data_IF_515055129777
#
_entry.id   IF_515055129777
#
_cell.length_a   1.000
_cell.length_b   1.000
_cell.length_c   1.000
_cell.angle_alpha   90.00
_cell.angle_beta   90.00
_cell.angle_gamma   90.00
#
_symmetry.space_group_name_H-M   'P 1'
#
loop_
_entity.id
_entity.type
_entity.pdbx_description
1 polymer ?
#
# COMPACT_ATOMS: atom_id res chain seq x y z
N UNK A 1 -13.15 20.79 7.86
CA UNK A 1 -12.82 21.20 6.67
C UNK A 1 -11.54 21.02 6.90
N UNK A 2 -10.21 20.73 6.43
CA UNK A 2 -8.94 20.18 6.77
C UNK A 2 -8.42 21.36 5.78
N UNK A 3 -8.11 22.49 6.28
CA UNK A 3 -7.28 24.11 5.31
C UNK A 3 -5.57 22.79 5.55
N UNK A 4 -5.45 22.17 4.58
CA UNK A 4 -4.31 21.77 4.05
C UNK A 4 -3.30 23.37 4.92
N UNK A 5 -1.90 22.95 5.54
CA UNK A 5 -1.10 23.43 5.40
C UNK A 5 0.02 23.76 4.16
N UNK A 6 -0.13 25.15 3.43
CA UNK A 6 0.21 25.31 2.60
C UNK A 6 1.90 25.12 2.15
N UNK A 7 2.13 24.86 3.19
CA UNK A 7 3.59 24.83 3.85
C UNK A 7 4.44 22.80 3.51
N UNK A 8 2.97 22.22 3.68
CA UNK A 8 2.87 21.13 3.72
C UNK A 8 2.94 19.87 2.35
N UNK A 9 2.12 20.92 1.33
CA UNK A 9 1.63 20.31 0.31
C UNK A 9 2.44 19.84 -0.89
N UNK A 10 3.81 20.05 -0.85
CA UNK A 10 4.71 19.65 -1.63
C UNK A 10 5.31 18.05 -1.20
N UNK A 11 5.24 18.21 0.29
CA UNK A 11 5.16 16.70 1.13
C UNK A 11 4.62 15.75 0.55
N UNK A 12 3.04 16.16 0.92
CA UNK A 12 2.00 15.34 0.74
C UNK A 12 1.55 15.03 -0.76
N UNK A 13 2.07 16.31 -1.62
CA UNK A 13 2.19 15.48 -3.00
C UNK A 13 3.08 14.14 -3.80
N UNK A 14 4.35 14.63 -2.73
CA UNK A 14 5.18 13.47 -2.89
C UNK A 14 4.54 12.37 -2.63
N UNK A 15 4.38 12.13 -0.94
CA UNK A 15 4.05 11.05 -0.27
C UNK A 15 2.65 10.36 -1.17
N UNK A 16 1.68 11.01 -1.91
CA UNK A 16 0.98 10.26 -2.56
C UNK A 16 1.07 10.08 -3.53
N UNK A 17 1.96 10.50 -4.26
CA UNK A 17 2.62 10.24 -5.77
C UNK A 17 3.53 8.90 -5.31
N UNK A 18 4.01 8.34 -4.62
CA UNK A 18 5.01 7.69 -3.81
C UNK A 18 4.01 5.91 -3.46
N UNK A 19 3.01 6.41 -2.83
CA UNK A 19 1.86 5.45 -2.54
C UNK A 19 1.20 4.81 -3.42
N UNK A 20 0.79 6.19 -4.50
CA UNK A 20 0.30 5.07 -6.03
C UNK A 20 0.75 4.63 -6.86
N UNK A 21 2.24 4.78 -7.30
CA UNK A 21 3.26 4.22 -7.52
C UNK A 21 3.79 2.67 -7.02
N UNK A 22 3.57 2.75 -5.97
CA UNK A 22 3.59 1.33 -4.64
C UNK A 22 2.34 0.52 -5.11
N UNK A 23 1.35 1.27 -4.76
CA UNK A 23 0.20 0.84 -5.25
C UNK A 23 -0.17 0.06 -6.70
N UNK A 24 0.61 0.99 -7.49
CA UNK A 24 0.79 0.10 -9.37
C UNK A 24 1.57 -1.35 -9.22
N UNK A 25 2.71 -1.54 -8.28
CA UNK A 25 3.78 -2.20 -8.18
C UNK A 25 4.58 -1.48 -8.80
N UNK A 26 5.03 -0.57 -8.86
CA UNK A 26 6.00 0.28 -9.65
C UNK A 26 7.30 0.60 -8.42
N UNK A 27 7.00 0.60 -7.64
CA UNK A 27 8.03 0.99 -6.28
C UNK A 27 7.86 -0.32 -5.06
N UNK A 28 8.93 -0.49 -4.73
CA UNK A 28 9.29 -1.82 -3.71
C UNK A 28 9.21 -0.92 -2.44
N UNK A 29 8.83 -1.48 -1.41
CA UNK A 29 9.10 -0.72 0.07
C UNK A 29 10.43 -0.41 0.27
N UNK A 30 11.75 -0.97 -0.31
CA UNK A 30 13.16 -0.48 -0.11
C UNK A 30 12.99 0.85 -0.94
N UNK A 31 12.40 1.17 -1.97
CA UNK A 31 12.86 2.43 -3.31
C UNK A 31 12.24 3.27 -2.59
N UNK A 32 10.50 3.16 -1.86
CA UNK A 32 10.30 4.40 -0.66
C UNK A 32 10.56 4.71 0.33
N UNK A 33 11.43 3.61 0.55
CA UNK A 33 12.31 4.27 2.18
C UNK A 33 13.21 5.03 1.16
N UNK A 34 13.88 4.74 -0.06
CA UNK A 34 15.06 5.58 -0.30
C UNK A 34 14.54 6.95 -0.76
N UNK A 35 13.41 6.97 -1.42
CA UNK A 35 12.60 7.84 -1.54
C UNK A 35 12.00 9.25 -0.92
N UNK A 36 11.57 8.51 0.47
CA UNK A 36 10.66 9.64 1.44
C UNK A 36 12.07 9.60 2.57
N UNK A 37 13.47 9.39 2.87
CA UNK A 37 14.18 9.65 3.69
C UNK A 37 14.60 8.74 4.57
N UNK A 38 13.74 7.36 4.63
CA UNK A 38 12.92 7.05 5.69
C UNK A 38 14.76 5.43 5.66
N UNK A 39 14.99 5.47 7.08
CA UNK A 39 16.11 4.75 7.35
C UNK A 39 15.78 3.43 7.91
N UNK A 40 14.94 3.04 8.37
CA UNK A 40 14.05 1.84 8.82
C UNK A 40 13.17 1.00 8.44
N UNK A 41 13.24 -0.18 8.17
CA UNK A 41 11.39 -0.97 7.78
C UNK A 41 10.74 -0.45 8.31
N UNK A 42 10.60 -0.38 9.73
CA UNK A 42 10.20 0.01 10.45
C UNK A 42 9.34 1.34 10.31
N UNK A 43 9.86 2.53 10.19
CA UNK A 43 9.25 3.63 9.62
C UNK A 43 8.66 3.37 8.10
N UNK A 44 8.82 2.65 7.01
CA UNK A 44 8.54 2.27 6.11
C UNK A 44 6.79 1.82 6.13
N UNK A 45 7.12 0.61 7.23
CA UNK A 45 5.85 0.11 7.42
C UNK A 45 4.65 0.82 7.87
N UNK A 46 5.11 1.96 9.21
CA UNK A 46 4.33 2.76 9.59
C UNK A 46 3.78 3.60 8.75
N UNK A 47 4.71 4.07 7.88
CA UNK A 47 3.90 5.16 6.98
C UNK A 47 3.05 5.02 5.97
N UNK A 48 3.33 3.67 5.40
CA UNK A 48 2.06 2.61 4.75
C UNK A 48 0.55 2.51 5.10
N UNK A 49 0.89 1.85 6.75
CA UNK A 49 -0.05 1.89 7.78
C UNK A 49 -0.66 3.49 8.00
N UNK A 50 -0.14 4.43 8.38
CA UNK A 50 -1.03 5.58 8.18
C UNK A 50 -1.41 6.56 7.24
N UNK A 51 -1.03 5.45 6.29
CA UNK A 51 -1.93 6.24 4.94
C UNK A 51 -2.87 5.64 4.43
N UNK A 52 -3.18 4.13 5.30
CA UNK A 52 -4.07 3.22 4.97
C UNK A 52 -3.74 2.27 3.63
N UNK A 53 -2.61 2.24 3.37
CA UNK A 53 -2.04 1.07 2.77
C UNK A 53 -1.87 0.01 4.14
N UNK A 54 -2.86 -0.18 4.71
CA UNK A 54 -3.45 -1.82 4.73
C UNK A 54 -3.70 -2.17 3.46
N UNK A 55 -2.38 -3.34 3.17
CA UNK A 55 -2.59 -4.13 2.16
C UNK A 55 -4.23 -4.26 2.01
N UNK A 56 -4.13 -3.68 0.75
CA UNK A 56 -5.92 -3.37 0.42
C UNK A 56 -5.88 -4.87 -0.32
N UNK A 57 -6.60 -5.50 0.23
CA UNK A 57 -7.41 -6.78 0.14
C UNK A 57 -8.36 -6.32 -0.86
N UNK A 58 -7.56 -6.14 -2.03
CA UNK A 58 -8.86 -5.61 -3.30
C UNK A 58 -9.57 -6.52 -4.04
N UNK A 59 -11.11 -6.29 -4.26
CA UNK A 59 -11.58 -7.05 -4.65
C UNK A 59 -11.16 -7.97 -5.29
N UNK A 60 -10.32 -7.76 -6.60
CA UNK A 60 -9.82 -8.39 -7.62
C UNK A 60 -8.56 -9.60 -6.51
N UNK A 61 -8.05 -9.21 -5.62
CA UNK A 61 -7.07 -9.94 -4.72
C UNK A 61 -7.99 -10.90 -4.03
N UNK A 62 -9.39 -11.23 -3.32
CA UNK A 62 -10.46 -11.97 -2.95
C UNK A 62 -10.88 -12.76 -4.46
N UNK A 63 -10.96 -12.21 -5.12
CA UNK A 63 -11.19 -13.37 -6.26
C UNK A 63 -10.17 -13.92 -6.78
N UNK A 64 -9.19 -13.55 -7.08
CA UNK A 64 -8.31 -14.58 -7.01
C UNK A 64 -8.12 -15.83 -6.14
N UNK A 65 -7.92 -15.25 -4.92
CA UNK A 65 -8.25 -16.16 -3.90
C UNK A 65 -9.10 -16.98 -3.98
N UNK A 66 -10.59 -16.75 -4.42
CA UNK A 66 -11.58 -17.35 -4.70
C UNK A 66 -11.12 -18.72 -5.82
N UNK A 67 -10.68 -17.95 -7.05
CA UNK A 67 -10.27 -19.06 -8.08
C UNK A 67 -9.28 -20.16 -7.60
N UNK A 68 -8.22 -19.68 -6.94
CA UNK A 68 -7.29 -20.32 -6.32
C UNK A 68 -7.90 -21.38 -5.69
N UNK A 69 -8.73 -21.01 -4.62
CA UNK A 69 -9.72 -22.26 -3.77
C UNK A 69 -10.21 -23.15 -4.36
N UNK A 70 -10.85 -22.80 -6.11
CA UNK A 70 -11.64 -23.64 -6.54
C UNK A 70 -10.97 -24.40 -6.99
N UNK A 71 -9.94 -24.11 -7.78
CA UNK A 71 -8.77 -24.93 -8.33
C UNK A 71 -7.99 -26.05 -7.61
N UNK A 72 -7.28 -25.65 -6.09
CA UNK A 72 -7.04 -26.07 -5.39
C UNK A 72 -7.70 -27.25 -4.47
N UNK A 73 -9.21 -27.26 -5.04
CA UNK A 73 -10.06 -28.18 -3.99
C UNK A 73 -10.67 -27.58 -2.43
N UNK A 74 -10.15 -26.81 -2.10
CA UNK A 74 -10.04 -26.33 -0.79
C UNK A 74 -10.79 -25.48 -0.36
N UNK A 75 -12.34 -26.33 -1.03
CA UNK A 75 -13.63 -25.50 -0.56
C UNK A 75 -14.19 -26.22 0.73
N UNK A 76 -14.30 -25.65 1.88
CA UNK A 76 -14.70 -26.62 2.88
C UNK A 76 -15.51 -27.85 3.01
N UNK A 77 -15.11 -29.04 3.38
CA UNK A 77 -15.92 -30.59 3.34
C UNK A 77 -16.59 -29.98 4.20
N UNK A 78 -17.91 -30.17 4.06
CA UNK A 78 -19.31 -30.61 4.96
C UNK A 78 -19.51 -32.25 4.42
#
# INVERSE_FOLDING_TARGET
MVIADPAQLPRQAVEALVLEAHRQRKLSEAEIGRLLGMESRYQIERFLKDHGVELAYSRDDLEYERQVHRELGIGHRR
#
